data_IF_922393523986
#
_entry.id   IF_922393523986
#
_cell.length_a   1.000
_cell.length_b   1.000
_cell.length_c   1.000
_cell.angle_alpha   90.00
_cell.angle_beta   90.00
_cell.angle_gamma   90.00
#
_symmetry.space_group_name_H-M   'P 1'
#
loop_
_entity.id
_entity.type
_entity.pdbx_description
1 polymer ?
#
# COMPACT_ATOMS: atom_id res chain seq x y z
N UNK A 1 8.34 12.14 16.95
CA UNK A 1 7.96 13.29 15.47
C UNK A 1 6.66 12.52 14.82
N UNK A 2 6.00 13.25 14.35
CA UNK A 2 4.59 12.98 13.26
C UNK A 2 5.06 13.62 12.38
N UNK A 3 4.96 12.39 11.12
CA UNK A 3 4.72 13.08 9.66
C UNK A 3 4.01 12.77 9.19
N UNK A 4 2.79 13.58 8.11
CA UNK A 4 1.99 13.56 7.04
C UNK A 4 3.06 13.03 5.58
N UNK A 5 2.73 11.93 4.83
CA UNK A 5 3.08 11.89 3.76
C UNK A 5 2.05 11.43 2.96
N UNK A 6 2.25 12.02 1.61
CA UNK A 6 1.54 11.58 0.57
C UNK A 6 2.14 10.71 -0.24
N UNK A 7 1.51 9.62 -0.89
CA UNK A 7 1.41 8.70 -1.70
C UNK A 7 0.82 8.93 -3.03
N UNK A 8 1.11 9.09 -4.38
CA UNK A 8 0.10 8.92 -5.62
C UNK A 8 0.75 7.81 -5.92
N UNK A 9 -0.20 5.99 -6.09
CA UNK A 9 0.65 5.09 -6.22
C UNK A 9 0.20 4.94 -7.61
N UNK A 10 0.33 3.99 -8.83
CA UNK A 10 0.10 3.50 -9.79
C UNK A 10 0.54 2.42 -10.16
N UNK A 11 -0.06 1.11 -10.95
CA UNK A 11 0.48 0.39 -11.64
C UNK A 11 -0.15 0.27 -13.19
N UNK A 12 1.24 -0.42 -14.24
CA UNK A 12 0.48 -0.37 -15.12
C UNK A 12 1.05 -2.11 -15.67
N UNK A 13 0.23 -2.98 -16.55
CA UNK A 13 -0.12 -4.24 -16.81
C UNK A 13 1.15 -4.38 -17.83
N UNK A 14 1.34 -5.38 -17.89
CA UNK A 14 2.42 -5.85 -19.37
C UNK A 14 2.75 -5.14 -20.70
N UNK A 15 1.55 -4.60 -21.25
CA UNK A 15 0.78 -4.18 -22.43
C UNK A 15 0.84 -2.46 -22.00
N UNK A 16 1.31 -2.09 -20.79
CA UNK A 16 1.42 -0.82 -20.59
C UNK A 16 0.10 0.02 -20.50
N UNK A 17 -1.03 -0.88 -19.83
CA UNK A 17 -2.55 -0.52 -19.89
C UNK A 17 -2.56 -0.31 -18.48
N UNK A 18 -2.84 1.00 -17.89
CA UNK A 18 -3.15 1.38 -16.54
C UNK A 18 -3.85 0.69 -15.54
N UNK A 19 -3.68 -0.16 -14.63
CA UNK A 19 -4.62 -0.97 -13.83
C UNK A 19 -4.85 -0.99 -12.54
N UNK A 20 -4.39 0.39 -11.88
CA UNK A 20 -4.57 1.40 -11.00
C UNK A 20 -3.49 2.17 -10.92
N UNK A 21 -4.31 3.17 -10.07
CA UNK A 21 -3.99 4.80 -9.39
C UNK A 21 -4.96 4.92 -8.10
N UNK A 22 -4.01 5.28 -7.22
CA UNK A 22 -4.58 5.59 -6.07
C UNK A 22 -4.07 6.64 -5.29
N UNK A 23 -4.20 7.35 -4.31
CA UNK A 23 -3.93 9.01 -3.65
C UNK A 23 -4.44 8.56 -2.15
N UNK A 24 -3.34 7.91 -1.48
CA UNK A 24 -3.11 7.67 -0.08
C UNK A 24 -2.52 8.90 0.87
N UNK A 25 -2.77 8.86 1.59
CA UNK A 25 -2.32 9.87 2.56
C UNK A 25 -1.72 8.54 4.42
N UNK A 26 -0.18 8.69 4.67
CA UNK A 26 0.21 8.15 5.52
C UNK A 26 0.79 9.03 6.88
N UNK A 27 -0.23 8.95 8.16
CA UNK A 27 0.07 9.44 9.09
C UNK A 27 0.60 8.59 10.15
N UNK A 28 1.59 8.77 10.25
CA UNK A 28 2.92 7.98 10.91
C UNK A 28 3.51 8.96 12.45
N UNK A 29 3.64 8.30 13.30
CA UNK A 29 4.54 8.52 14.61
C UNK A 29 5.90 7.66 14.58
N UNK A 30 6.93 8.65 15.25
CA UNK A 30 8.15 7.95 14.88
C UNK A 30 8.78 7.74 16.33
N UNK A 31 9.74 7.33 16.80
CA UNK A 31 10.78 6.99 17.88
C UNK A 31 11.85 6.77 17.41
N UNK A 32 13.36 7.17 17.68
CA UNK A 32 14.14 6.76 17.32
C UNK A 32 13.96 6.35 15.80
N UNK A 33 13.67 6.91 15.10
CA UNK A 33 13.58 6.59 13.88
C UNK A 33 12.78 5.15 13.10
N UNK A 34 12.25 4.40 14.28
CA UNK A 34 11.51 3.48 13.82
C UNK A 34 9.90 4.45 13.67
N UNK A 35 8.97 3.66 13.07
CA UNK A 35 7.78 3.86 13.12
C UNK A 35 6.65 2.76 14.26
N UNK A 36 6.03 3.17 15.23
CA UNK A 36 5.65 3.28 16.51
C UNK A 36 4.24 3.54 16.44
N UNK A 37 3.57 3.65 15.62
CA UNK A 37 2.11 4.31 14.79
C UNK A 37 1.67 4.44 13.43
N UNK A 38 0.93 4.23 12.97
CA UNK A 38 0.65 4.29 11.66
C UNK A 38 -0.82 4.27 11.03
N UNK A 39 -1.32 5.59 10.63
CA UNK A 39 -3.24 5.27 10.05
C UNK A 39 -2.69 5.70 8.80
N UNK A 40 -3.59 4.79 7.97
CA UNK A 40 -3.55 4.88 6.33
C UNK A 40 -4.96 5.86 5.62
N UNK A 41 -4.97 6.71 5.13
CA UNK A 41 -6.18 7.29 4.48
C UNK A 41 -5.95 7.46 3.15
N UNK A 42 -6.86 6.75 2.52
CA UNK A 42 -6.74 5.99 0.83
C UNK A 42 -8.52 7.33 0.18
N UNK A 43 -7.99 7.67 -0.51
CA UNK A 43 -9.09 8.33 -1.73
C UNK A 43 -9.75 7.43 -1.71
N UNK A 44 -9.27 6.14 -2.37
CA UNK A 44 -10.69 5.28 -2.90
C UNK A 44 -10.21 4.09 -2.32
N UNK A 45 -10.68 3.73 -1.23
CA UNK A 45 -10.55 2.07 -0.33
C UNK A 45 -10.90 1.12 -1.63
N UNK A 46 -11.96 0.95 -2.30
CA UNK A 46 -12.49 0.16 -3.43
C UNK A 46 -11.89 -0.09 -4.75
N UNK A 47 -10.65 0.82 -4.75
CA UNK A 47 -9.64 1.05 -6.06
C UNK A 47 -8.83 0.16 -5.51
N UNK A 48 -8.26 -0.27 -4.50
CA UNK A 48 -7.48 -1.42 -3.64
C UNK A 48 -8.19 -2.74 -3.67
N UNK A 49 -9.12 -2.72 -3.08
CA UNK A 49 -9.87 -3.83 -3.57
C UNK A 49 -10.40 -4.75 -4.96
N UNK A 50 -10.95 -3.53 -5.74
CA UNK A 50 -10.77 -3.99 -7.36
C UNK A 50 -9.77 -4.67 -7.83
N UNK A 51 -8.17 -3.86 -7.34
CA UNK A 51 -6.88 -4.01 -7.96
C UNK A 51 -6.69 -5.61 -7.54
N UNK A 52 -6.78 -5.78 -6.44
CA UNK A 52 -6.37 -7.18 -5.81
C UNK A 52 -7.01 -8.08 -6.42
N UNK A 53 -8.58 -7.72 -7.14
CA UNK A 53 -8.83 -8.84 -7.06
C UNK A 53 -8.55 -8.85 -8.88
N UNK A 54 -8.54 -8.23 -10.12
CA UNK A 54 -7.86 -8.39 -10.84
C UNK A 54 -6.81 -8.77 -10.77
N UNK A 55 -5.65 -8.49 -9.80
CA UNK A 55 -4.38 -9.71 -9.37
C UNK A 55 -4.47 -11.18 -9.51
N UNK A 56 -5.37 -11.18 -8.80
CA UNK A 56 -5.99 -12.76 -8.68
C UNK A 56 -6.16 -13.53 -9.67
N UNK A 57 -7.09 -12.66 -10.76
CA UNK A 57 -7.59 -12.95 -11.61
C UNK A 57 -6.94 -13.37 -12.52
N UNK A 58 -5.49 -12.57 -12.40
CA UNK A 58 -4.13 -12.76 -13.47
C UNK A 58 -3.48 -13.67 -12.93
N UNK A 59 -3.47 -14.44 -12.06
CA UNK A 59 -2.82 -15.63 -11.31
C UNK A 59 -1.52 -14.80 -10.44
N UNK A 60 -1.47 -13.63 -10.34
CA UNK A 60 -0.48 -12.59 -9.71
C UNK A 60 -0.41 -13.06 -7.94
N UNK A 61 0.24 -14.21 -7.43
CA UNK A 61 0.55 -14.43 -6.02
C UNK A 61 0.47 -13.21 -5.22
N UNK A 62 -0.80 -13.32 -3.91
CA UNK A 62 -0.60 -12.53 -2.79
C UNK A 62 0.63 -12.57 -2.38
N UNK A 63 1.00 -11.31 -2.26
CA UNK A 63 2.47 -11.37 -1.44
C UNK A 63 1.88 -11.90 -0.18
N UNK A 64 2.06 -12.91 0.71
CA UNK A 64 1.81 -13.71 2.29
C UNK A 64 2.83 -12.17 2.88
N UNK A 65 2.13 -11.71 4.28
CA UNK A 65 2.56 -10.30 4.53
C UNK A 65 3.73 -10.94 5.29
N UNK A 66 4.80 -10.25 4.99
CA UNK A 66 5.92 -10.22 5.81
C UNK A 66 5.74 -10.81 7.24
N UNK A 67 6.31 -12.09 7.46
CA UNK A 67 6.17 -12.47 8.73
C UNK A 67 6.87 -11.45 9.99
N UNK A 68 6.44 -10.53 10.57
CA UNK A 68 6.57 -9.99 11.54
C UNK A 68 7.96 -10.63 12.19
N UNK A 69 8.82 -10.82 11.71
CA UNK A 69 10.08 -10.98 12.55
C UNK A 69 9.96 -10.11 13.59
N UNK A 70 9.83 -10.60 14.65
CA UNK A 70 10.39 -10.10 16.08
C UNK A 70 11.67 -10.46 16.06
N UNK A 71 12.53 -9.20 15.67
CA UNK A 71 13.97 -8.99 15.66
C UNK A 71 14.54 -8.77 17.71
N UNK A 72 14.52 -9.98 18.42
CA UNK A 72 14.90 -10.29 19.20
C UNK A 72 15.90 -9.79 19.74
#
# INVERSE_FOLDING_TARGET
>A
MTMIVRFDDHAYGPDGELLYRNRTLLLVRTRFGRIVEQEDFFEDTERILAFEARLRALGVPEHAPAASRSCR
#
